data_IF_486129372293
#
_entry.id   IF_486129372293
#
_cell.length_a   1.000
_cell.length_b   1.000
_cell.length_c   1.000
_cell.angle_alpha   90.00
_cell.angle_beta   90.00
_cell.angle_gamma   90.00
#
_symmetry.space_group_name_H-M   'P 1'
#
loop_
_entity.id
_entity.type
_entity.pdbx_description
1 polymer ?
#
# COMPACT_ATOMS: atom_id res chain seq x y z
N UNK A 1 11.75 17.34 -11.16
CA UNK A 1 11.02 18.17 -10.25
C UNK A 1 9.48 17.62 -10.81
N UNK A 2 9.05 16.89 -10.10
CA UNK A 2 8.07 16.01 -10.50
C UNK A 2 6.35 16.55 -9.31
N UNK A 3 5.45 16.45 -9.82
CA UNK A 3 4.13 17.03 -8.47
C UNK A 3 4.22 15.32 -7.77
N UNK A 4 4.19 15.50 -6.45
CA UNK A 4 4.44 14.54 -6.06
C UNK A 4 2.62 14.20 -5.23
N UNK A 5 2.13 15.07 -4.81
CA UNK A 5 0.60 15.18 -4.09
C UNK A 5 0.27 16.34 -5.06
N UNK A 6 -1.23 16.07 -4.92
CA UNK A 6 -1.91 16.86 -5.57
C UNK A 6 -2.98 16.83 -3.91
N UNK A 7 -3.24 17.85 -2.95
CA UNK A 7 -3.92 17.87 -1.85
C UNK A 7 -5.11 17.48 -1.91
N UNK A 8 -5.88 17.88 -3.12
CA UNK A 8 -7.55 17.10 -3.01
C UNK A 8 -7.79 15.96 -3.71
N UNK A 9 -6.74 15.58 -4.66
CA UNK A 9 -7.12 14.25 -5.08
C UNK A 9 -6.13 13.06 -4.42
N UNK A 10 -5.67 13.22 -3.35
CA UNK A 10 -4.82 12.52 -2.60
C UNK A 10 -5.43 10.98 -2.12
N UNK A 11 -6.56 11.09 -1.79
CA UNK A 11 -7.77 10.26 -1.12
C UNK A 11 -7.77 9.03 -2.47
N UNK A 12 -7.94 9.58 -3.67
CA UNK A 12 -7.87 8.41 -4.57
C UNK A 12 -6.77 7.58 -4.81
N UNK A 13 -5.67 7.64 -4.03
CA UNK A 13 -4.33 7.09 -4.10
C UNK A 13 -4.45 6.36 -2.74
N UNK A 14 -4.23 6.64 -2.00
CA UNK A 14 -3.86 6.75 -0.82
C UNK A 14 -5.30 5.64 0.02
N UNK A 15 -6.07 6.31 0.20
CA UNK A 15 -7.18 5.24 0.11
C UNK A 15 -7.44 4.00 -0.06
N UNK A 16 -7.32 3.54 -1.48
CA UNK A 16 -7.06 2.59 -2.40
C UNK A 16 -5.68 1.80 -1.85
N UNK A 17 -4.65 2.40 -2.02
CA UNK A 17 -3.21 1.70 -1.14
C UNK A 17 -3.49 0.99 -0.41
N UNK A 18 -4.13 1.74 1.03
CA UNK A 18 -4.29 1.18 2.72
C UNK A 18 -5.76 0.36 2.56
N UNK A 19 -6.60 0.92 2.22
CA UNK A 19 -8.16 0.36 2.71
C UNK A 19 -8.06 -1.13 2.02
N UNK A 20 -7.84 -1.39 0.53
CA UNK A 20 -8.42 -2.54 -0.43
C UNK A 20 -7.60 -3.05 0.12
N UNK A 21 -6.12 -3.95 0.53
CA UNK A 21 -5.52 -4.88 1.04
C UNK A 21 -5.76 -5.17 2.52
N UNK A 22 -6.41 -4.34 3.40
CA UNK A 22 -7.57 -4.91 4.43
C UNK A 22 -8.58 -5.24 4.56
N UNK A 23 -8.73 -5.41 3.56
CA UNK A 23 -9.81 -6.41 2.93
C UNK A 23 -9.63 -7.96 2.89
N UNK A 24 -8.66 -8.27 2.76
CA UNK A 24 -7.72 -9.54 3.38
C UNK A 24 -6.44 -9.50 4.00
N UNK A 25 -7.23 -8.84 4.99
CA UNK A 25 -6.11 -9.07 6.34
C UNK A 25 -7.72 -9.06 7.72
N UNK A 26 -7.63 -9.78 8.44
CA UNK A 26 -8.55 -10.11 9.46
C UNK A 26 -8.01 -9.24 10.93
N UNK A 27 -8.44 -7.88 10.98
CA UNK A 27 -7.90 -7.42 12.56
C UNK A 27 -6.68 -7.26 12.11
N UNK A 28 -6.12 -6.24 11.68
CA UNK A 28 -4.61 -5.81 11.84
C UNK A 28 -4.09 -4.95 12.73
N UNK A 29 -3.12 -5.27 13.60
CA UNK A 29 -2.65 -5.20 14.99
C UNK A 29 -1.24 -3.84 14.51
N UNK A 30 -0.23 -4.69 13.61
CA UNK A 30 0.85 -3.82 13.16
C UNK A 30 1.08 -3.40 11.48
N UNK A 31 1.39 -2.57 11.00
CA UNK A 31 2.02 -1.29 9.67
C UNK A 31 3.00 -1.30 9.72
N UNK A 32 3.74 -1.31 8.50
CA UNK A 32 4.96 -1.48 7.89
C UNK A 32 4.38 0.09 6.85
N UNK A 33 5.00 1.03 6.67
CA UNK A 33 5.01 1.78 5.68
C UNK A 33 6.21 2.08 4.93
N UNK A 34 6.77 1.38 4.16
CA UNK A 34 8.51 2.11 3.12
C UNK A 34 7.36 3.13 2.32
N UNK A 35 8.76 4.32 2.14
CA UNK A 35 8.49 5.25 2.23
C UNK A 35 7.35 5.95 2.45
N UNK A 36 6.60 6.59 1.36
CA UNK A 36 5.47 7.48 2.25
C UNK A 36 5.02 8.75 2.95
N UNK A 37 6.74 9.52 3.04
CA UNK A 37 6.89 10.94 3.97
C UNK A 37 6.02 11.90 3.54
N UNK A 38 5.22 11.78 2.69
CA UNK A 38 3.98 12.62 2.62
C UNK A 38 2.93 12.04 4.15
N UNK A 39 2.92 11.53 5.06
CA UNK A 39 1.95 10.54 6.26
C UNK A 39 0.84 10.00 5.36
N UNK A 40 0.48 10.26 4.28
CA UNK A 40 -1.19 10.04 3.49
C UNK A 40 -1.42 8.82 4.27
N UNK A 41 -0.60 7.69 3.45
CA UNK A 41 -0.63 6.13 4.03
C UNK A 41 -0.73 5.65 5.57
N UNK A 42 0.00 6.54 6.59
CA UNK A 42 -0.07 6.44 7.83
C UNK A 42 -1.10 7.15 8.02
N UNK A 43 -1.76 7.97 7.70
CA UNK A 43 -3.31 8.67 8.13
C UNK A 43 -4.10 7.52 7.88
N UNK A 44 -4.23 7.00 6.79
CA UNK A 44 -5.15 5.96 6.59
C UNK A 44 -5.16 4.79 7.38
N UNK A 45 -4.12 4.70 7.73
CA UNK A 45 -4.17 3.35 8.52
C UNK A 45 -4.26 3.38 10.29
N UNK A 46 -4.26 4.60 10.76
CA UNK A 46 -4.49 4.98 11.75
C UNK A 46 -6.18 5.47 12.31
N UNK A 47 -6.97 5.54 11.06
CA UNK A 47 -8.40 4.70 10.99
C UNK A 47 -8.99 3.82 11.73
N UNK A 48 -8.08 2.81 11.60
CA UNK A 48 -8.44 1.93 12.33
C UNK A 48 -8.19 1.57 14.15
N UNK A 49 -9.16 1.36 14.49
CA UNK A 49 -8.66 1.55 16.06
C UNK A 49 -7.53 0.17 16.24
N UNK A 50 -8.13 -0.89 15.48
CA UNK A 50 -6.78 -2.39 15.33
C UNK A 50 -5.54 -2.18 15.45
N UNK A 51 -5.13 -1.10 14.82
CA UNK A 51 -3.81 -0.68 14.44
C UNK A 51 -2.92 0.01 15.88
N UNK A 52 -2.10 -0.97 16.36
CA UNK A 52 -1.36 -0.38 17.85
C UNK A 52 0.04 -0.17 17.54
N UNK A 53 0.23 -0.19 16.34
CA UNK A 53 1.53 0.28 16.36
C UNK A 53 1.68 0.77 14.26
N UNK A 54 2.49 1.40 13.56
CA UNK A 54 2.68 2.18 12.56
C UNK A 54 4.36 2.15 12.57
N UNK A 55 4.76 1.65 11.90
CA UNK A 55 6.28 1.58 11.31
C UNK A 55 6.56 2.64 10.07
N UNK A 56 6.88 3.73 9.86
CA UNK A 56 7.24 4.29 8.74
C UNK A 56 8.83 4.47 8.60
N UNK A 57 9.41 4.01 7.50
CA UNK A 57 10.52 4.27 7.03
C UNK A 57 11.12 4.65 5.75
N UNK A 58 11.56 5.91 5.84
CA UNK A 58 11.69 6.83 4.84
C UNK A 58 13.10 7.05 5.14
N UNK A 59 13.60 7.87 4.13
CA UNK A 59 15.37 8.05 3.67
C UNK A 59 15.39 9.56 4.25
N UNK A 60 14.31 10.30 4.33
CA UNK A 60 14.28 11.86 4.20
C UNK A 60 13.59 12.33 5.27
N UNK A 61 13.86 12.71 6.55
CA UNK A 61 13.15 13.15 7.74
C UNK A 61 12.31 14.51 7.44
N UNK A 62 13.34 15.45 6.41
CA UNK A 62 12.90 17.31 5.90
C UNK A 62 11.60 16.56 5.21
N UNK A 63 11.31 15.61 4.83
CA UNK A 63 9.94 15.67 4.17
C UNK A 63 8.63 15.45 5.20
N UNK A 64 8.99 14.76 6.09
CA UNK A 64 8.05 15.11 7.10
C UNK A 64 7.78 16.27 7.87
N UNK A 65 8.58 16.96 7.82
CA UNK A 65 8.91 18.42 9.03
C UNK A 65 8.08 19.46 7.84
N UNK A 66 8.54 19.40 6.59
CA UNK A 66 7.34 20.21 5.58
C UNK A 66 6.23 19.18 5.20
N UNK A 67 5.64 18.27 5.68
CA UNK A 67 4.62 17.61 5.78
C UNK A 67 3.94 18.35 6.95
N UNK A 68 4.00 18.57 8.09
CA UNK A 68 3.78 18.53 9.64
C UNK A 68 3.22 20.01 9.40
N UNK A 69 4.22 20.94 8.54
CA UNK A 69 4.29 22.48 8.61
C UNK A 69 2.81 23.00 7.86
N UNK A 70 2.24 22.37 7.02
CA UNK A 70 1.95 22.42 5.84
C UNK A 70 0.23 21.99 5.71
N UNK A 71 0.18 20.22 6.29
CA UNK A 71 -0.62 19.58 6.38
C UNK A 71 -1.27 19.04 7.77
N UNK A 72 -2.25 19.12 7.68
CA UNK A 72 -2.91 18.78 9.32
C UNK A 72 -3.08 17.42 9.65
N UNK A 73 -3.69 16.65 8.42
CA UNK A 73 -3.14 15.41 8.60
C UNK A 73 -1.75 14.86 9.02
N UNK A 74 -0.73 15.61 8.85
CA UNK A 74 0.58 15.02 9.32
C UNK A 74 0.96 15.28 10.59
N UNK A 75 0.40 16.47 11.42
CA UNK A 75 0.21 16.75 12.41
C UNK A 75 -0.60 15.79 13.40
N UNK A 76 -1.01 15.52 12.80
CA UNK A 76 -2.33 14.01 13.88
C UNK A 76 -1.30 13.01 13.78
N UNK A 77 -0.89 12.39 12.48
CA UNK A 77 0.04 11.27 11.92
C UNK A 77 1.05 11.43 13.79
N UNK A 78 2.23 12.77 13.27
CA UNK A 78 3.19 12.82 14.07
C UNK A 78 2.70 12.94 15.54
N UNK A 79 1.79 13.82 15.86
CA UNK A 79 0.89 13.17 17.60
C UNK A 79 0.65 11.85 17.91
N UNK A 80 0.27 10.98 16.84
CA UNK A 80 -0.22 9.60 17.68
C UNK A 80 0.83 8.70 18.26
N UNK A 81 0.78 8.02 19.70
CA UNK A 81 1.89 7.60 19.90
C UNK A 81 1.80 6.03 19.27
N UNK A 82 1.25 5.73 18.39
CA UNK A 82 1.30 4.45 17.60
C UNK A 82 1.82 4.74 16.08
N UNK A 83 2.44 5.67 15.96
CA UNK A 83 3.48 6.11 14.92
C UNK A 83 4.79 6.55 15.39
N UNK A 84 5.56 5.44 14.43
CA UNK A 84 7.07 5.62 14.87
C UNK A 84 7.82 5.93 13.41
N UNK A 85 8.61 6.90 13.22
CA UNK A 85 9.70 7.09 12.09
C UNK A 85 10.91 6.18 11.99
N UNK A 86 11.02 5.89 11.16
CA UNK A 86 12.52 5.03 11.19
C UNK A 86 13.59 6.41 9.96
N UNK A 87 14.13 6.93 10.16
CA UNK A 87 15.05 7.30 8.96
C UNK A 87 15.96 6.58 8.52
N UNK A 88 15.63 5.49 7.22
CA UNK A 88 16.66 4.79 6.39
C UNK A 88 16.45 4.36 5.19
N UNK A 89 17.21 3.84 4.26
CA UNK A 89 17.07 3.19 3.18
C UNK A 89 15.92 1.77 3.40
N UNK A 90 14.91 1.95 2.71
CA UNK A 90 14.15 0.87 2.53
C UNK A 90 14.31 -0.44 2.57
N UNK A 91 15.14 -0.87 1.85
CA UNK A 91 15.99 -2.11 1.09
C UNK A 91 17.28 -2.49 2.77
N UNK A 92 17.89 -1.58 3.22
CA UNK A 92 18.53 -1.51 4.60
C UNK A 92 18.02 -2.06 5.68
N UNK A 93 16.66 -1.20 5.70
CA UNK A 93 15.59 -1.80 6.87
C UNK A 93 15.05 -2.75 6.79
N UNK A 94 14.84 -3.24 5.60
CA UNK A 94 14.15 -4.35 5.70
C UNK A 94 15.34 -5.68 5.65
N UNK A 95 16.47 -5.41 5.58
CA UNK A 95 17.40 -6.68 6.00
C UNK A 95 18.05 -6.82 7.40
N UNK A 96 17.77 -5.64 7.66
CA UNK A 96 18.03 -5.40 9.22
C UNK A 96 17.16 -5.32 10.77
N UNK A 97 15.81 -5.33 9.76
CA UNK A 97 14.38 -5.56 10.72
C UNK A 97 14.20 -7.08 11.03
N UNK A 98 13.33 -7.14 12.50
CA UNK A 98 13.04 -9.03 12.21
C UNK A 98 11.99 -8.46 12.84
N UNK A 99 11.36 -7.66 12.76
CA UNK A 99 9.66 -7.42 13.54
C UNK A 99 9.17 -7.83 12.22
N UNK A 100 8.11 -8.69 12.63
CA UNK A 100 6.70 -9.09 11.60
C UNK A 100 5.26 -7.84 11.52
N UNK A 101 5.08 -7.77 10.38
CA UNK A 101 3.95 -7.18 10.62
C UNK A 101 2.76 -7.51 9.50
N UNK A 102 1.60 -7.28 10.18
CA UNK A 102 0.24 -7.47 9.52
C UNK A 102 -0.17 -6.87 7.87
N UNK A 103 0.33 -5.25 8.22
CA UNK A 103 0.13 -4.93 6.73
C UNK A 103 1.41 -4.41 6.56
N UNK A 104 1.85 -4.62 5.05
CA UNK A 104 2.93 -3.70 4.87
C UNK A 104 2.62 -2.60 3.78
N UNK A 105 2.79 -1.49 3.43
CA UNK A 105 2.30 -0.99 2.25
C UNK A 105 3.73 -0.14 1.63
N UNK A 106 4.20 -0.58 0.38
CA UNK A 106 4.89 0.39 -0.31
C UNK A 106 4.40 1.48 -1.33
N UNK A 107 4.87 2.28 -0.48
CA UNK A 107 4.73 3.86 -1.13
C UNK A 107 6.20 4.40 -1.65
N UNK A 108 6.66 3.86 -2.13
CA UNK A 108 8.38 4.40 -2.75
C UNK A 108 8.18 4.66 -3.84
N UNK A 109 7.90 6.04 -4.31
CA UNK A 109 7.69 6.24 -5.83
C UNK A 109 9.46 6.06 -6.77
N UNK A 110 9.26 5.47 -7.99
CA UNK A 110 10.32 5.46 -8.89
C UNK A 110 11.69 4.45 -8.30
N UNK A 111 11.20 3.43 -7.89
CA UNK A 111 12.49 2.71 -8.10
C UNK A 111 12.82 1.83 -8.95
N UNK A 112 11.72 1.29 -9.93
CA UNK A 112 11.96 0.53 -10.83
C UNK A 112 13.09 1.13 -11.93
N UNK A 113 13.24 2.72 -12.09
CA UNK A 113 13.83 2.81 -13.12
C UNK A 113 15.15 2.69 -13.11
N UNK A 114 15.86 2.78 -12.07
CA UNK A 114 17.17 2.88 -11.99
C UNK A 114 18.30 1.81 -11.55
N UNK A 115 17.54 0.94 -10.48
CA UNK A 115 18.56 -0.21 -10.21
C UNK A 115 17.92 -1.40 -10.50
N UNK A 116 18.43 -2.68 -10.38
CA UNK A 116 17.87 -4.10 -10.17
C UNK A 116 17.45 -4.41 -8.66
N UNK A 117 16.90 -3.43 -7.94
CA UNK A 117 16.97 -3.54 -6.41
C UNK A 117 15.24 -4.15 -6.26
N UNK A 118 14.39 -3.75 -7.26
CA UNK A 118 13.35 -4.26 -7.15
C UNK A 118 12.63 -5.63 -7.99
N UNK A 119 13.42 -6.47 -7.85
CA UNK A 119 13.45 -7.62 -8.06
C UNK A 119 13.10 -9.20 -6.71
N UNK A 120 12.57 -10.32 -7.70
CA UNK A 120 12.56 -11.45 -6.71
C UNK A 120 12.80 -11.14 -4.96
N UNK A 121 14.40 -10.72 -4.57
CA UNK A 121 14.60 -10.69 -3.54
C UNK A 121 14.34 -9.58 -2.50
N UNK A 122 13.45 -8.42 -2.98
CA UNK A 122 12.89 -7.46 -2.42
C UNK A 122 11.54 -7.72 -2.27
N UNK A 123 10.48 -8.39 -3.21
CA UNK A 123 9.20 -8.81 -2.82
C UNK A 123 9.47 -9.89 -1.76
N UNK A 124 10.44 -11.12 -1.60
CA UNK A 124 10.75 -11.96 -0.84
C UNK A 124 11.01 -11.29 0.28
N UNK A 125 11.69 -10.53 0.65
CA UNK A 125 12.36 -9.73 1.76
C UNK A 125 10.27 -9.13 2.81
N UNK A 126 10.06 -8.39 1.64
CA UNK A 126 8.81 -7.79 2.23
C UNK A 126 7.79 -8.83 2.74
N UNK A 127 7.59 -10.35 2.13
CA UNK A 127 6.75 -11.21 2.30
C UNK A 127 7.25 -12.38 3.70
N UNK A 128 8.86 -11.92 3.44
CA UNK A 128 8.91 -13.05 4.97
C UNK A 128 8.77 -12.08 6.26
N UNK A 129 9.11 -10.70 6.00
CA UNK A 129 8.58 -9.52 7.06
C UNK A 129 6.97 -9.85 7.26
N UNK A 130 6.08 -10.44 6.71
CA UNK A 130 4.78 -10.77 7.26
C UNK A 130 4.51 -11.48 8.04
N UNK A 131 3.23 -11.06 8.95
CA UNK A 131 2.84 -12.23 9.86
C UNK A 131 2.29 -13.71 8.62
N UNK A 132 1.94 -14.50 9.38
CA UNK A 132 1.02 -15.76 8.67
C UNK A 132 -0.27 -15.28 7.93
N UNK A 133 -0.74 -13.86 8.53
CA UNK A 133 -1.86 -13.55 7.77
C UNK A 133 -1.83 -12.13 7.54
N UNK A 134 -0.42 -12.24 7.32
CA UNK A 134 -0.23 -10.31 6.32
C UNK A 134 -0.25 -10.24 5.31
N UNK A 135 -0.87 -8.90 4.88
CA UNK A 135 -0.53 -8.66 3.53
C UNK A 135 0.19 -7.37 2.82
N UNK A 136 0.47 -7.49 1.62
CA UNK A 136 1.49 -6.58 1.36
C UNK A 136 0.33 -6.07 0.49
N UNK A 137 0.49 -4.50 -0.08
CA UNK A 137 0.01 -3.48 -0.75
C UNK A 137 1.23 -2.61 -1.68
N UNK A 138 1.52 -2.46 -2.98
CA UNK A 138 2.30 -1.70 -3.63
C UNK A 138 1.46 -1.12 -5.05
N UNK A 139 2.09 -0.54 -5.71
CA UNK A 139 1.72 0.04 -6.94
C UNK A 139 2.81 0.03 -7.77
N UNK A 140 2.58 -0.66 -9.11
CA UNK A 140 2.92 -0.82 -10.27
C UNK A 140 2.56 0.18 -10.83
N UNK A 141 3.46 0.88 -11.34
CA UNK A 141 2.79 1.87 -12.72
C UNK A 141 3.22 1.04 -13.83
N UNK A 142 2.60 1.33 -14.83
CA UNK A 142 2.16 0.75 -16.58
C UNK A 142 2.06 1.86 -17.22
N UNK A 143 3.25 1.96 -18.00
CA UNK A 143 4.40 3.05 -19.33
C UNK A 143 2.79 2.58 -20.30
N UNK A 144 1.93 3.59 -20.66
CA UNK A 144 1.33 3.54 -22.11
C UNK A 144 1.90 2.22 -23.11
N UNK A 145 3.24 2.64 -23.41
CA UNK A 145 3.82 2.16 -24.64
C UNK A 145 4.93 0.70 -24.32
N UNK A 146 4.94 1.11 -23.02
CA UNK A 146 5.69 -0.59 -22.25
C UNK A 146 5.46 -0.95 -21.28
N UNK A 147 4.91 -2.25 -21.30
CA UNK A 147 3.88 -3.35 -20.21
C UNK A 147 5.18 -4.31 -19.45
N UNK A 148 6.19 -3.81 -20.18
CA UNK A 148 7.09 -4.98 -19.53
C UNK A 148 7.90 -5.15 -17.86
N UNK A 149 7.92 -3.39 -17.79
CA UNK A 149 8.09 -3.31 -15.93
C UNK A 149 7.23 -4.11 -15.15
N UNK A 150 5.86 -3.78 -15.46
CA UNK A 150 4.58 -4.17 -14.91
C UNK A 150 4.23 -5.71 -14.80
N UNK A 151 4.58 -6.52 -15.91
CA UNK A 151 4.97 -7.46 -16.12
C UNK A 151 5.70 -8.55 -15.47
N UNK A 152 6.98 -8.04 -15.57
CA UNK A 152 8.47 -8.23 -14.40
C UNK A 152 7.95 -8.59 -13.12
N UNK A 153 7.23 -7.44 -12.68
CA UNK A 153 7.11 -7.22 -11.07
C UNK A 153 6.34 -8.14 -10.91
N UNK A 154 5.18 -8.29 -11.80
CA UNK A 154 3.98 -9.32 -11.45
C UNK A 154 4.48 -10.75 -11.56
N UNK A 155 5.58 -11.19 -12.57
CA UNK A 155 6.04 -12.40 -12.42
C UNK A 155 7.28 -12.71 -11.00
N UNK A 156 7.46 -11.61 -10.47
CA UNK A 156 8.78 -11.75 -9.06
C UNK A 156 7.78 -11.55 -8.35
N UNK A 157 7.24 -11.41 -7.90
CA UNK A 157 5.77 -11.23 -6.66
C UNK A 157 5.05 -13.12 -6.73
N UNK A 158 4.31 -13.08 -8.23
CA UNK A 158 3.78 -14.44 -7.75
C UNK A 158 5.37 -15.59 -7.47
N UNK A 159 6.12 -15.52 -7.35
CA UNK A 159 7.48 -16.55 -7.06
C UNK A 159 7.26 -16.80 -5.37
N UNK A 160 6.67 -15.72 -4.78
CA UNK A 160 6.35 -15.64 -3.28
C UNK A 160 5.19 -16.00 -2.84
N UNK A 161 4.40 -15.36 -3.46
CA UNK A 161 2.79 -15.02 -2.92
C UNK A 161 2.16 -15.61 -3.90
N UNK A 162 0.52 -15.96 -3.25
CA UNK A 162 -0.18 -15.46 -4.12
C UNK A 162 -0.74 -13.83 -4.44
N UNK A 163 -1.78 -12.99 -5.59
CA UNK A 163 -1.10 -12.08 -5.51
C UNK A 163 -2.89 -11.36 -6.15
N UNK A 164 -3.44 -10.44 -5.69
CA UNK A 164 -4.42 -9.94 -6.32
C UNK A 164 -4.77 -8.81 -7.40
N UNK A 165 -4.71 -7.60 -8.26
CA UNK A 165 -4.54 -7.12 -8.76
C UNK A 165 -5.71 -6.11 -8.63
N UNK A 166 -5.54 -4.57 -8.73
CA UNK A 166 -6.64 -3.87 -8.65
C UNK A 166 -5.98 -2.74 -9.77
N UNK A 167 -6.79 -1.84 -10.36
CA UNK A 167 -6.74 -0.74 -11.17
C UNK A 167 -6.54 0.88 -9.99
N UNK A 168 -5.93 1.70 -10.10
CA UNK A 168 -5.64 2.78 -9.26
C UNK A 168 -5.41 3.66 -10.07
N UNK A 169 -6.14 4.83 -9.37
CA UNK A 169 -6.15 6.30 -10.14
C UNK A 169 -4.86 6.85 -9.41
N UNK A 170 -3.68 7.29 -10.35
CA UNK A 170 -2.49 7.94 -9.40
C UNK A 170 -2.64 9.68 -10.04
N UNK A 171 -3.37 10.48 -9.61
CA UNK A 171 -3.46 12.23 -10.28
C UNK A 171 -2.79 12.66 -10.91
N UNK A 172 -1.20 12.91 -10.37
CA UNK A 172 -0.25 12.97 -10.78
C UNK A 172 0.45 12.58 -11.78
N UNK A 173 -0.12 11.29 -12.19
CA UNK A 173 0.09 10.63 -13.67
C UNK A 173 -0.93 10.61 -14.37
N UNK A 174 -1.21 11.36 -14.87
CA UNK A 174 -2.50 11.67 -16.11
C UNK A 174 -2.07 10.57 -17.41
N UNK A 175 -3.25 9.36 -17.41
CA UNK A 175 -2.48 8.76 -18.72
C UNK A 175 -1.92 7.45 -18.90
N UNK A 176 -0.85 7.16 -17.59
CA UNK A 176 -0.61 6.23 -17.09
C UNK A 176 -1.38 5.30 -16.82
N UNK A 177 -1.77 3.84 -17.06
CA UNK A 177 -2.17 2.71 -15.98
C UNK A 177 -1.25 2.76 -14.58
N UNK A 178 -1.59 2.42 -13.65
CA UNK A 178 -1.50 2.22 -12.67
C UNK A 178 -1.94 0.86 -11.67
N UNK A 179 -1.50 -0.35 -11.40
CA UNK A 179 -1.64 -1.07 -11.07
C UNK A 179 -1.35 -1.30 -9.16
N UNK A 180 -2.55 -1.21 -8.51
CA UNK A 180 -2.32 -2.23 -7.15
C UNK A 180 -2.35 -2.91 -7.11
N UNK A 181 -1.41 -3.93 -6.48
CA UNK A 181 -0.59 -5.88 -5.82
C UNK A 181 -0.79 -5.57 -4.95
N UNK A 182 -1.54 -6.46 -4.52
CA UNK A 182 -2.10 -6.76 -3.22
C UNK A 182 -1.32 -8.71 -3.12
N UNK A 183 -0.74 -8.67 -2.33
CA UNK A 183 -0.30 -10.03 -1.96
C UNK A 183 0.22 -10.22 -0.50
N UNK A 184 0.41 -11.93 0.17
CA UNK A 184 0.54 -12.16 1.43
C UNK A 184 0.32 -14.01 1.33
N UNK A 185 1.01 -14.23 2.70
CA UNK A 185 1.21 -15.68 2.92
C UNK A 185 -0.33 -16.06 3.41
N UNK A 186 -1.62 -14.78 3.29
CA UNK A 186 -2.97 -15.70 3.66
C UNK A 186 -3.10 -16.21 2.12
N UNK A 187 -3.89 -17.61 1.94
CA UNK A 187 -3.92 -18.85 0.95
C UNK A 187 -5.32 -17.58 0.36
N UNK A 188 -6.14 -16.94 0.97
CA UNK A 188 -7.06 -16.13 0.60
C UNK A 188 -6.88 -15.43 -0.37
N UNK A 189 -5.73 -14.55 -0.61
CA UNK A 189 -5.64 -13.74 -1.47
C UNK A 189 -5.79 -14.10 -3.18
N UNK A 190 -6.94 -13.92 -3.90
CA UNK A 190 -7.28 -14.14 -4.97
C UNK A 190 -8.44 -13.11 -5.78
N UNK A 191 -8.04 -13.24 -6.87
CA UNK A 191 -8.52 -12.09 -7.63
C UNK A 191 -9.99 -12.97 -7.74
N UNK A 192 -11.42 -11.72 -7.30
CA UNK A 192 -12.30 -12.04 -7.42
C UNK A 192 -13.01 -11.24 -7.25
N UNK A 193 -13.85 -10.99 -8.15
CA UNK A 193 -15.07 -9.86 -8.14
C UNK A 193 -15.96 -10.50 -7.56
N UNK A 194 -16.35 -11.51 -6.91
CA UNK A 194 -17.41 -11.75 -5.86
C UNK A 194 -16.70 -11.82 -4.24
N UNK A 195 -15.69 -11.03 -4.21
CA UNK A 195 -15.47 -10.79 -2.77
C UNK A 195 -16.10 -10.18 -1.87
N UNK A 196 -16.39 -10.24 -1.08
CA UNK A 196 -17.02 -9.57 0.31
C UNK A 196 -16.13 -8.85 1.21
N UNK A 197 -16.83 -7.57 1.76
CA UNK A 197 -15.80 -7.35 2.59
C UNK A 197 -15.59 -8.30 3.62
N UNK A 198 -14.48 -8.44 4.49
CA UNK A 198 -14.55 -9.21 5.73
C UNK A 198 -15.06 -9.29 6.95
N UNK A 199 -15.21 -9.52 7.90
CA UNK A 199 -16.21 -9.42 8.94
C UNK A 199 -15.59 -8.22 10.01
N UNK A 200 -14.42 -8.10 10.27
CA UNK A 200 -13.33 -7.15 10.52
C UNK A 200 -13.95 -5.65 10.07
N UNK A 201 -13.45 -5.53 8.77
CA UNK A 201 -13.57 -4.19 7.93
C UNK A 201 -14.74 -3.67 8.18
N UNK A 202 -15.84 -4.60 7.65
CA UNK A 202 -17.12 -4.68 8.39
C UNK A 202 -17.90 -4.10 9.46
N UNK A 203 -17.47 -4.39 10.37
CA UNK A 203 -17.66 -4.00 12.01
C UNK A 203 -16.76 -2.48 12.29
N UNK A 204 -15.87 -2.44 11.88
CA UNK A 204 -14.95 -1.03 11.42
C UNK A 204 -15.61 0.04 11.07
N UNK A 205 -16.74 -0.20 9.72
CA UNK A 205 -17.35 0.75 9.53
C UNK A 205 -18.28 1.08 10.30
N UNK A 206 -19.29 -0.13 10.68
CA UNK A 206 -20.22 -0.10 11.14
C UNK A 206 -20.34 1.21 12.95
N UNK A 207 -18.70 0.57 13.42
CA UNK A 207 -18.87 1.44 14.89
C UNK A 207 -17.90 2.44 14.40
N UNK A 208 -17.33 2.72 14.05
CA UNK A 208 -16.45 3.82 13.93
C UNK A 208 -16.27 4.95 12.78
N UNK A 209 -17.68 4.79 11.76
CA UNK A 209 -18.14 5.61 11.24
C UNK A 209 -16.80 6.34 10.21
N UNK A 210 -15.71 5.20 9.55
CA UNK A 210 -14.71 5.58 8.30
C UNK A 210 -14.73 6.54 7.74
N UNK A 211 -14.28 7.81 7.75
CA UNK A 211 -14.48 8.87 6.61
C UNK A 211 -13.78 8.80 5.62
N UNK A 212 -14.33 7.64 4.38
CA UNK A 212 -13.70 7.89 3.16
C UNK A 212 -14.11 8.93 2.32
N UNK A 213 -13.11 9.53 1.48
CA UNK A 213 -13.71 10.35 0.40
C UNK A 213 -14.06 9.21 -1.12
N UNK A 214 -13.12 8.45 -1.15
CA UNK A 214 -12.96 8.04 -2.35
C UNK A 214 -12.99 6.89 -2.20
N UNK A 215 -12.61 5.52 -1.20
CA UNK A 215 -12.90 4.77 -1.40
C UNK A 215 -13.93 4.01 -1.12
N UNK A 216 -15.08 3.02 -1.78
CA UNK A 216 -15.79 2.60 -0.90
C UNK A 216 -15.85 1.06 -0.84
N UNK A 217 -15.98 0.51 0.37
CA UNK A 217 -16.40 -0.26 0.94
C UNK A 217 -17.25 -1.32 0.29
N UNK A 218 -18.24 -0.86 -0.27
CA UNK A 218 -18.88 -1.42 -1.11
C UNK A 218 -19.01 -1.98 -2.44
N UNK A 219 -17.71 -1.26 -2.83
CA UNK A 219 -17.86 -1.46 -4.01
C UNK A 219 -16.64 -2.18 -4.50
N UNK A 220 -15.80 -3.11 -3.33
CA UNK A 220 -14.77 -4.23 -2.95
C UNK A 220 -14.85 -4.86 -4.62
N UNK A 221 -15.72 -5.44 -4.52
CA UNK A 221 -16.13 -6.29 -6.07
C UNK A 221 -15.38 -5.51 -7.53
N UNK A 222 -16.04 -3.99 -7.68
CA UNK A 222 -15.43 -3.33 -8.39
C UNK A 222 -14.01 -2.98 -8.69
N UNK A 223 -13.29 -2.94 -7.60
CA UNK A 223 -11.65 -2.72 -7.60
C UNK A 223 -11.19 -3.94 -7.92
N UNK A 224 -11.30 -4.55 -7.72
CA UNK A 224 -10.93 -6.50 -8.15
C UNK A 224 -11.68 -6.63 -9.98
N UNK A 225 -12.21 -6.40 -10.20
CA UNK A 225 -12.20 -5.95 -11.67
C UNK A 225 -11.05 -6.00 -12.20
N UNK A 226 -10.78 -6.36 -13.34
CA UNK A 226 -9.63 -6.09 -14.40
C UNK A 226 -10.34 -6.94 -15.56
N UNK A 227 -10.27 -5.75 -16.68
CA UNK A 227 -10.30 -5.69 -18.00
C UNK A 227 -9.66 -6.68 -18.83
N UNK A 228 -9.89 -7.83 -19.61
CA UNK A 228 -8.97 -8.83 -20.22
C UNK A 228 -7.53 -9.03 -20.51
N UNK A 229 -7.47 -7.83 -21.06
CA UNK A 229 -5.83 -7.56 -21.32
C UNK A 229 -5.06 -7.44 -19.81
N UNK A 230 -5.39 -7.34 -18.94
CA UNK A 230 -4.68 -6.61 -17.71
C UNK A 230 -4.56 -8.42 -17.08
N UNK A 231 -5.98 -8.77 -17.04
CA UNK A 231 -6.06 -10.38 -16.59
C UNK A 231 -4.63 -11.02 -17.08
N UNK A 232 -4.54 -11.11 -18.48
CA UNK A 232 -3.56 -12.05 -19.25
C UNK A 232 -2.15 -11.65 -18.60
N UNK A 233 -1.99 -10.80 -17.34
CA UNK A 233 -1.02 -10.56 -16.55
C UNK A 233 -0.58 -11.38 -15.51
N UNK A 234 -1.55 -12.14 -15.26
CA UNK A 234 -1.62 -13.11 -14.09
C UNK A 234 -1.64 -14.27 -14.71
#
# INVERSE_FOLDING_TARGET
DEIQHIQNYQCMYHEQLVHLPISFCDCPQTALVLGGGSLFAAYELLKYPSIQAITLCDHDYTVLKLMEKYYDHAKMVLADKRFHFVENDGVEFLDSNKTHYDIIVNDCFNLLKESNTYGYSFFKKMNDMLTDKGVCSDIIYRHIFDGTITHDSIREIKKCSNIALSLVIVPEYPGILHIQTIWGKNKNIAQTCKRTLNSFQKKCLETNNLPFEFYSPQNLPYYLYLPPYIKAML
#
